data_IF_942030072917
#
_entry.id   IF_942030072917
#
_cell.length_a   1.000
_cell.length_b   1.000
_cell.length_c   1.000
_cell.angle_alpha   90.00
_cell.angle_beta   90.00
_cell.angle_gamma   90.00
#
_symmetry.space_group_name_H-M   'P 1'
#
loop_
_entity.id
_entity.type
_entity.pdbx_description
1 polymer ?
#
# COMPACT_ATOMS: atom_id res chain seq x y z
N UNK A 1 -10.94 -27.28 -22.03
CA UNK A 1 -11.85 -27.48 -20.39
C UNK A 1 -13.37 -26.57 -20.51
N UNK A 2 -13.98 -26.89 -20.33
CA UNK A 2 -15.38 -26.68 -20.34
C UNK A 2 -15.78 -25.73 -19.03
N UNK A 3 -15.58 -24.72 -18.88
CA UNK A 3 -15.95 -23.89 -18.12
C UNK A 3 -17.62 -24.11 -17.75
N UNK A 4 -18.11 -24.32 -16.92
CA UNK A 4 -19.69 -24.38 -16.96
C UNK A 4 -19.84 -22.48 -16.62
N UNK A 5 -20.29 -21.75 -17.07
CA UNK A 5 -20.72 -20.60 -16.93
C UNK A 5 -22.01 -20.70 -16.23
N UNK A 6 -22.43 -21.27 -15.18
CA UNK A 6 -23.45 -21.28 -14.37
C UNK A 6 -24.09 -19.92 -14.03
N UNK A 7 -25.03 -19.68 -14.87
CA UNK A 7 -25.48 -17.90 -14.64
C UNK A 7 -25.71 -17.92 -13.49
N UNK A 8 -24.99 -16.99 -13.14
CA UNK A 8 -25.03 -16.41 -11.49
C UNK A 8 -25.85 -14.83 -11.74
N UNK A 9 -26.71 -15.04 -10.99
CA UNK A 9 -27.46 -13.72 -10.57
C UNK A 9 -26.36 -12.78 -10.37
N UNK A 10 -27.57 -11.28 -10.78
CA UNK A 10 -26.20 -10.03 -10.52
C UNK A 10 -25.55 -10.05 -8.67
N UNK A 11 -26.29 -10.80 -8.32
CA UNK A 11 -25.75 -10.21 -6.53
C UNK A 11 -24.43 -11.74 -6.96
N UNK A 12 -24.83 -13.04 -7.22
CA UNK A 12 -23.47 -13.58 -7.09
C UNK A 12 -22.62 -13.62 -7.86
N UNK A 13 -22.46 -13.18 -9.23
CA UNK A 13 -21.77 -12.34 -9.61
C UNK A 13 -20.79 -11.35 -8.44
N UNK A 14 -21.03 -9.88 -8.13
CA UNK A 14 -20.47 -9.77 -7.19
C UNK A 14 -19.61 -9.69 -6.13
N UNK A 15 -20.40 -11.11 -5.75
CA UNK A 15 -20.14 -11.91 -4.79
C UNK A 15 -19.00 -12.61 -5.16
N UNK A 16 -18.65 -13.32 -6.28
CA UNK A 16 -17.49 -13.78 -6.79
C UNK A 16 -16.48 -12.70 -6.97
N UNK A 17 -16.59 -11.69 -7.49
CA UNK A 17 -15.43 -10.87 -7.67
C UNK A 17 -15.00 -10.33 -6.57
N UNK A 18 -15.74 -10.48 -5.41
CA UNK A 18 -15.60 -9.51 -4.22
C UNK A 18 -14.38 -10.77 -3.39
N UNK A 19 -14.71 -11.91 -3.50
CA UNK A 19 -14.07 -12.96 -3.22
C UNK A 19 -12.69 -13.01 -4.32
N UNK A 20 -12.58 -13.05 -5.56
CA UNK A 20 -11.35 -12.65 -5.83
C UNK A 20 -10.08 -11.53 -5.33
N UNK A 21 -11.10 -10.44 -5.17
CA UNK A 21 -10.04 -9.09 -4.49
C UNK A 21 -9.80 -9.73 -3.38
N UNK A 22 -10.45 -10.41 -2.37
CA UNK A 22 -10.33 -11.03 -0.98
C UNK A 22 -8.57 -11.77 -1.30
N UNK A 23 -8.54 -12.79 -1.98
CA UNK A 23 -7.53 -13.88 -2.63
C UNK A 23 -6.33 -12.50 -3.02
N UNK A 24 -6.94 -12.00 -3.66
CA UNK A 24 -5.96 -10.81 -4.50
C UNK A 24 -5.07 -10.04 -3.18
N UNK A 25 -5.80 -9.71 -2.66
CA UNK A 25 -5.33 -9.12 -1.55
C UNK A 25 -4.63 -9.83 -0.45
N UNK A 26 -4.80 -11.11 -0.21
CA UNK A 26 -3.74 -12.01 1.33
C UNK A 26 -2.87 -12.33 0.16
N UNK A 27 -2.62 -12.72 -1.40
CA UNK A 27 -1.74 -13.24 -1.96
C UNK A 27 -0.38 -11.35 -1.85
N UNK A 28 -1.12 -10.40 -1.96
CA UNK A 28 0.00 -9.41 -1.81
C UNK A 28 0.53 -9.12 -1.06
N UNK A 29 -0.52 -9.35 0.65
CA UNK A 29 0.25 -9.41 1.45
C UNK A 29 1.50 -10.15 2.01
N UNK A 30 0.99 -11.70 1.57
CA UNK A 30 2.01 -12.79 1.71
C UNK A 30 3.68 -12.67 0.34
N UNK A 31 3.37 -11.83 -0.13
CA UNK A 31 4.61 -11.60 -1.38
C UNK A 31 5.25 -10.25 -0.69
N UNK A 32 4.83 -9.76 -0.01
CA UNK A 32 6.14 -8.16 0.69
C UNK A 32 7.53 -9.02 1.24
N UNK A 33 7.19 -10.14 2.61
CA UNK A 33 8.01 -10.27 3.43
C UNK A 33 8.01 -12.17 3.77
N UNK A 34 9.42 -12.20 3.45
CA UNK A 34 10.04 -14.03 4.07
C UNK A 34 9.81 -13.97 5.67
N UNK A 35 10.55 -12.59 6.28
CA UNK A 35 10.54 -12.85 7.62
C UNK A 35 9.52 -11.40 7.72
N UNK A 36 8.73 -11.54 9.00
CA UNK A 36 7.85 -10.04 9.17
C UNK A 36 8.39 -10.13 10.10
N UNK A 37 9.34 -10.01 10.82
CA UNK A 37 10.92 -9.14 11.86
C UNK A 37 11.47 -8.29 10.65
N UNK A 38 11.99 -9.13 9.61
CA UNK A 38 12.73 -8.05 9.30
C UNK A 38 11.82 -6.95 8.45
N UNK A 39 11.02 -7.18 8.04
CA UNK A 39 9.84 -6.10 7.28
C UNK A 39 9.48 -5.26 8.30
N UNK A 40 9.52 -5.18 9.62
CA UNK A 40 8.94 -4.78 10.69
C UNK A 40 10.55 -3.18 10.85
N UNK A 41 11.27 -4.11 10.95
CA UNK A 41 12.75 -3.59 11.20
C UNK A 41 12.77 -2.61 10.02
N UNK A 42 12.76 -3.13 9.29
CA UNK A 42 13.04 -1.75 7.73
C UNK A 42 12.20 -1.13 7.56
N UNK A 43 10.80 -1.23 7.73
CA UNK A 43 9.57 0.33 8.61
C UNK A 43 10.10 0.91 9.32
N UNK A 44 10.26 0.14 10.71
CA UNK A 44 10.79 1.25 11.68
C UNK A 44 12.13 2.52 11.12
N UNK A 45 12.95 1.91 10.36
CA UNK A 45 14.47 2.23 10.27
C UNK A 45 14.21 3.39 9.44
N UNK A 46 13.44 2.60 8.35
CA UNK A 46 12.72 3.92 7.24
C UNK A 46 12.16 5.06 8.11
N UNK A 47 11.41 4.75 8.74
CA UNK A 47 10.21 6.03 9.72
C UNK A 47 11.52 6.91 10.41
N UNK A 48 12.11 5.98 10.81
CA UNK A 48 13.21 6.87 11.79
C UNK A 48 14.39 8.03 10.55
N UNK A 49 14.89 7.01 9.55
CA UNK A 49 15.61 7.83 8.67
C UNK A 49 14.58 8.86 7.83
N UNK A 50 13.32 8.84 7.85
CA UNK A 50 13.35 9.82 7.27
C UNK A 50 12.98 11.32 7.95
N UNK A 51 12.31 10.86 9.38
CA UNK A 51 12.37 11.67 10.55
C UNK A 51 13.61 13.02 10.42
N UNK A 52 14.93 12.12 10.76
CA UNK A 52 15.93 12.80 10.65
C UNK A 52 16.94 13.81 9.61
N UNK A 53 16.23 13.07 8.09
CA UNK A 53 16.54 13.57 7.39
C UNK A 53 16.07 15.09 6.89
N UNK A 54 14.18 15.05 7.39
CA UNK A 54 13.84 16.27 7.53
C UNK A 54 13.84 17.34 8.03
N UNK A 55 14.41 16.42 10.00
CA UNK A 55 15.14 17.49 10.47
C UNK A 55 16.03 18.26 10.28
N UNK A 56 17.30 17.46 9.59
CA UNK A 56 18.20 17.96 9.39
C UNK A 56 18.21 19.50 8.04
N UNK A 57 17.27 18.98 6.76
CA UNK A 57 17.01 19.99 6.03
C UNK A 57 16.34 21.22 6.34
N UNK A 58 14.77 21.34 8.16
CA UNK A 58 14.79 21.82 8.52
C UNK A 58 15.66 23.32 9.35
N UNK A 59 16.82 22.51 9.48
CA UNK A 59 18.05 22.93 10.68
C UNK A 59 18.63 23.87 9.60
N UNK A 60 19.08 23.43 8.23
CA UNK A 60 20.02 23.67 7.10
C UNK A 60 19.19 25.23 6.44
N UNK A 61 17.61 24.92 6.35
CA UNK A 61 16.89 25.96 5.76
C UNK A 61 16.91 27.13 6.84
N UNK A 62 17.59 27.12 8.37
CA UNK A 62 16.90 28.05 8.80
C UNK A 62 15.65 28.57 9.41
N UNK A 63 15.31 27.35 9.34
CA UNK A 63 13.35 27.25 9.89
C UNK A 63 12.89 27.23 10.60
N UNK A 64 13.86 27.34 11.99
CA UNK A 64 13.78 27.07 13.65
C UNK A 64 13.38 27.82 14.02
N UNK A 65 13.31 29.25 13.44
CA UNK A 65 13.14 30.24 13.90
C UNK A 65 11.38 30.69 13.26
N UNK A 66 10.69 29.83 12.38
CA UNK A 66 9.44 30.31 12.60
C UNK A 66 8.66 29.37 13.54
N UNK A 67 8.27 30.57 14.59
CA UNK A 67 7.24 30.12 15.64
C UNK A 67 6.23 29.09 15.41
N UNK A 68 6.83 28.02 15.28
CA UNK A 68 5.69 26.60 15.77
C UNK A 68 5.25 26.76 16.85
N UNK A 69 4.45 26.90 17.82
CA UNK A 69 4.10 26.96 19.49
C UNK A 69 3.96 25.57 19.74
N UNK A 70 5.06 25.28 19.73
CA UNK A 70 4.89 23.00 20.15
C UNK A 70 6.14 22.68 19.83
N UNK A 71 6.52 21.41 20.13
CA UNK A 71 7.55 20.44 20.19
C UNK A 71 7.77 20.17 18.49
N UNK A 72 8.85 20.67 18.08
CA UNK A 72 9.13 21.08 16.24
C UNK A 72 9.12 19.07 16.00
N UNK A 73 9.84 18.54 16.85
CA UNK A 73 10.05 17.22 16.27
C UNK A 73 8.27 16.82 15.94
N UNK A 74 7.03 17.09 17.04
CA UNK A 74 5.93 16.31 16.73
C UNK A 74 5.30 16.77 15.58
N UNK A 75 5.73 18.34 15.45
CA UNK A 75 5.91 18.61 13.93
C UNK A 75 5.99 18.04 12.55
N UNK A 76 7.31 17.66 12.36
CA UNK A 76 8.13 16.75 11.01
C UNK A 76 7.21 15.61 11.40
N UNK A 77 7.04 15.08 12.55
CA UNK A 77 6.64 13.70 12.67
C UNK A 77 5.19 13.49 12.08
N UNK A 78 4.18 14.52 12.33
CA UNK A 78 3.16 14.44 11.75
C UNK A 78 2.93 14.61 10.22
N UNK A 79 3.76 15.49 9.67
CA UNK A 79 4.28 15.58 8.13
C UNK A 79 4.73 14.07 7.67
N UNK A 80 5.90 13.92 8.32
CA UNK A 80 6.73 12.98 7.58
C UNK A 80 5.65 11.45 7.62
N UNK A 81 4.83 11.05 8.61
CA UNK A 81 3.70 9.75 8.50
C UNK A 81 2.96 10.15 7.53
N UNK A 82 2.50 11.07 6.96
CA UNK A 82 1.29 11.40 6.01
C UNK A 82 2.14 11.07 4.76
N UNK A 83 3.31 11.82 4.61
CA UNK A 83 4.48 11.62 3.48
C UNK A 83 4.22 9.95 3.28
N UNK A 84 4.70 9.59 4.39
CA UNK A 84 5.31 7.67 3.77
C UNK A 84 4.31 7.00 3.68
N UNK A 85 3.30 6.98 4.24
CA UNK A 85 2.18 6.48 3.91
C UNK A 85 1.79 6.49 2.70
N UNK A 86 1.46 8.07 2.21
CA UNK A 86 0.98 8.52 0.90
C UNK A 86 2.28 7.87 0.05
N UNK A 87 3.24 8.13 0.13
CA UNK A 87 3.86 7.20 -1.04
C UNK A 87 4.12 6.11 -1.23
N UNK A 88 3.75 5.15 -0.10
CA UNK A 88 4.11 3.72 0.02
C UNK A 88 2.94 3.03 -0.41
N UNK A 89 1.43 4.14 -0.54
CA UNK A 89 0.23 3.83 -1.12
C UNK A 89 0.43 3.58 -2.42
N UNK A 90 0.21 4.88 -3.12
CA UNK A 90 0.76 5.27 -4.58
C UNK A 90 1.53 4.14 -5.11
N UNK A 91 2.73 4.12 -4.63
CA UNK A 91 4.12 3.14 -4.92
C UNK A 91 3.28 1.38 -5.32
N UNK A 92 2.56 1.29 -4.21
CA UNK A 92 1.80 -0.44 -4.43
C UNK A 92 0.61 -0.17 -5.44
N UNK A 93 -0.10 1.05 -5.29
CA UNK A 93 -1.01 0.48 -6.18
C UNK A 93 -0.27 0.95 -7.63
N UNK A 94 0.23 1.87 -8.23
CA UNK A 94 0.99 2.01 -9.08
C UNK A 94 1.73 0.87 -9.78
N UNK A 95 2.19 0.18 -9.09
CA UNK A 95 3.06 -1.53 -9.07
C UNK A 95 1.89 -2.23 -9.24
N UNK A 96 0.55 -2.64 -9.47
CA UNK A 96 -0.77 -2.99 -9.65
C UNK A 96 -0.24 -3.89 -10.64
N UNK A 97 -0.78 -5.06 -10.72
CA UNK A 97 -0.71 -6.29 -12.19
C UNK A 97 -1.79 -5.64 -13.32
N UNK A 98 -1.25 -4.78 -14.29
CA UNK A 98 -1.50 -4.04 -15.57
C UNK A 98 -2.20 -5.41 -16.34
N UNK A 99 -2.86 -4.64 -17.51
CA UNK A 99 -3.57 -5.83 -18.49
C UNK A 99 -3.09 -6.83 -19.42
N UNK A 100 -1.65 -6.57 -19.03
CA UNK A 100 -0.43 -7.42 -19.79
C UNK A 100 0.20 -8.64 -18.65
N UNK A 101 0.04 -8.43 -17.75
CA UNK A 101 0.31 -9.49 -16.92
C UNK A 101 -0.42 -11.06 -16.92
N UNK A 102 1.08 -12.26 -16.68
CA UNK A 102 0.87 -13.18 -16.64
C UNK A 102 -0.14 -14.22 -16.07
N UNK A 103 -0.61 -13.26 -14.83
CA UNK A 103 -1.81 -13.86 -14.29
C UNK A 103 -3.09 -13.38 -14.58
N UNK A 104 -3.22 -12.28 -15.81
CA UNK A 104 -4.73 -11.93 -15.93
C UNK A 104 -5.31 -12.99 -17.11
N UNK A 105 -3.88 -14.08 -17.99
CA UNK A 105 -3.76 -14.64 -18.87
C UNK A 105 -4.88 -15.84 -18.66
N UNK A 106 -4.81 -15.89 -16.62
CA UNK A 106 -5.27 -17.31 -16.90
C UNK A 106 -6.37 -17.77 -16.08
N UNK A 107 -7.35 -16.78 -15.63
CA UNK A 107 -8.65 -16.78 -14.72
C UNK A 107 -9.49 -15.64 -15.45
N UNK A 108 -10.87 -15.08 -15.38
CA UNK A 108 -11.50 -13.96 -14.78
C UNK A 108 -10.36 -12.87 -14.37
N UNK A 109 -9.54 -12.52 -14.33
CA UNK A 109 -9.10 -11.42 -13.30
C UNK A 109 -9.05 -10.33 -14.05
N UNK A 110 -10.00 -8.65 -13.81
CA UNK A 110 -9.41 -7.67 -14.28
C UNK A 110 -8.76 -6.64 -13.08
N UNK A 111 -7.83 -5.74 -14.21
CA UNK A 111 -7.52 -4.97 -13.96
C UNK A 111 -7.80 -4.15 -12.51
N UNK A 112 -9.20 -3.54 -12.65
CA UNK A 112 -9.40 -3.31 -11.07
C UNK A 112 -9.31 -4.03 -10.37
N UNK A 113 -9.87 -5.61 -10.31
CA UNK A 113 -9.48 -6.75 -9.13
C UNK A 113 -8.31 -6.65 -8.30
N UNK A 114 -7.22 -6.26 -8.99
CA UNK A 114 -6.09 -6.03 -9.05
C UNK A 114 -5.41 -4.78 -8.58
N UNK A 115 -5.84 -3.49 -9.11
CA UNK A 115 -5.73 -2.36 -8.52
C UNK A 115 -5.90 -2.70 -6.78
N UNK A 116 -7.67 -3.03 -7.23
CA UNK A 116 -8.53 -2.83 -5.65
C UNK A 116 -7.53 -3.77 -4.36
N UNK A 117 -7.30 -4.69 -5.27
CA UNK A 117 -6.63 -5.85 -4.50
C UNK A 117 -5.50 -5.34 -3.85
N UNK A 118 -4.38 -4.54 -4.37
CA UNK A 118 -3.58 -3.99 -4.09
C UNK A 118 -3.63 -3.08 -2.67
N UNK A 119 -4.56 -1.83 -3.78
CA UNK A 119 -4.76 -0.65 -2.45
C UNK A 119 -4.99 -1.33 -1.14
N UNK A 120 -6.08 -2.80 -1.03
CA UNK A 120 -6.57 -2.83 0.35
C UNK A 120 -5.25 -3.37 0.79
N UNK A 121 -4.31 -3.93 0.53
CA UNK A 121 -3.27 -5.06 0.71
C UNK A 121 -2.47 -3.29 1.19
N UNK A 122 -2.01 -2.67 0.80
CA UNK A 122 -1.58 -1.40 0.71
C UNK A 122 -1.53 -0.45 2.71
N UNK A 123 -3.06 -0.64 2.08
CA UNK A 123 -3.66 0.01 3.25
C UNK A 123 -3.81 -1.04 5.10
N UNK A 124 -3.94 -2.34 4.66
CA UNK A 124 -3.34 -3.51 5.84
C UNK A 124 -2.58 -3.45 5.97
N UNK A 125 -1.23 -3.24 5.22
CA UNK A 125 -0.05 -3.15 5.87
C UNK A 125 0.66 -1.46 6.56
N UNK A 126 -0.13 -0.82 6.45
CA UNK A 126 0.54 1.05 7.17
C UNK A 126 -0.45 0.71 7.91
N UNK A 127 -1.93 0.51 8.64
CA UNK A 127 -2.77 0.56 9.07
C UNK A 127 -2.47 -0.31 10.72
#
# INVERSE_FOLDING_TARGET
MFQRHMPVTMAGRAFSILQLIFHATVRHIRKSDRSPIIGLLMSITQAVMMVAIFYLMFDILGMRGAAIRGDFILYIMSGVFLFMTHNKALGAVLSAEGPTSAMMLHAPMNTVVAITGAALASLYQQL
#
